data_IF_228438763473
#
_entry.id   IF_228438763473
#
_cell.length_a   1.000
_cell.length_b   1.000
_cell.length_c   1.000
_cell.angle_alpha   90.00
_cell.angle_beta   90.00
_cell.angle_gamma   90.00
#
_symmetry.space_group_name_H-M   'P 1'
#
loop_
_entity.id
_entity.type
_entity.pdbx_description
1 polymer ?
#
# COMPACT_ATOMS: atom_id res chain seq x y z
N UNK A 1 -43.10 -65.78 52.14
CA UNK A 1 -42.32 -64.66 52.45
C UNK A 1 -41.31 -64.25 51.15
N UNK A 2 -41.73 -63.34 50.32
CA UNK A 2 -40.80 -62.79 49.37
C UNK A 2 -41.29 -61.34 48.89
N UNK A 3 -40.67 -60.25 49.34
CA UNK A 3 -41.29 -59.20 48.55
C UNK A 3 -40.75 -58.96 47.34
N UNK A 4 -41.34 -58.38 46.42
CA UNK A 4 -41.11 -58.37 45.04
C UNK A 4 -40.74 -56.69 44.99
N UNK A 5 -39.81 -56.15 44.96
CA UNK A 5 -39.67 -54.52 44.54
C UNK A 5 -39.75 -54.13 43.16
N UNK A 6 -40.78 -53.15 43.03
CA UNK A 6 -41.05 -52.68 41.68
C UNK A 6 -40.25 -51.72 41.55
N UNK A 7 -39.21 -52.27 40.08
CA UNK A 7 -38.42 -50.56 39.68
C UNK A 7 -39.36 -49.92 39.08
N UNK A 8 -39.66 -48.49 39.57
CA UNK A 8 -39.89 -47.39 38.37
C UNK A 8 -39.09 -47.15 37.85
N UNK A 9 -39.26 -47.36 36.32
CA UNK A 9 -38.43 -46.47 35.40
C UNK A 9 -39.01 -45.00 35.18
N UNK A 10 -38.18 -44.12 35.61
CA UNK A 10 -38.60 -43.02 35.13
C UNK A 10 -38.11 -42.85 33.84
N UNK A 11 -38.63 -42.52 32.68
CA UNK A 11 -38.35 -41.78 31.12
C UNK A 11 -37.66 -40.38 31.41
N UNK A 12 -36.72 -40.21 31.73
CA UNK A 12 -36.18 -38.57 31.82
C UNK A 12 -36.40 -38.61 29.88
N UNK A 13 -37.08 -38.06 29.52
CA UNK A 13 -37.06 -37.10 28.27
C UNK A 13 -36.63 -36.22 28.04
N UNK A 14 -34.52 -36.42 27.12
CA UNK A 14 -33.95 -35.37 27.25
C UNK A 14 -34.30 -34.81 25.96
N UNK A 15 -34.87 -33.65 26.13
CA UNK A 15 -35.40 -32.36 24.90
C UNK A 15 -34.18 -31.91 24.39
N UNK A 16 -33.58 -32.53 22.97
CA UNK A 16 -32.40 -31.92 22.11
C UNK A 16 -33.17 -30.71 21.97
N UNK A 17 -32.64 -29.50 22.53
CA UNK A 17 -32.66 -28.13 21.86
C UNK A 17 -31.97 -28.33 20.79
N UNK A 18 -31.86 -28.06 19.21
CA UNK A 18 -31.30 -27.85 18.47
C UNK A 18 -31.00 -26.34 18.20
N UNK A 19 -30.29 -25.47 18.97
CA UNK A 19 -29.55 -24.88 18.31
C UNK A 19 -29.23 -24.70 16.99
N UNK A 20 -29.97 -23.80 16.39
CA UNK A 20 -29.71 -23.94 14.61
C UNK A 20 -28.57 -22.79 15.17
N UNK A 21 -27.56 -22.54 15.16
CA UNK A 21 -26.68 -21.59 15.09
C UNK A 21 -26.81 -21.13 13.52
N UNK A 22 -27.08 -19.37 13.78
CA UNK A 22 -27.02 -19.41 12.69
C UNK A 22 -25.57 -18.61 12.66
N UNK A 23 -25.53 -18.97 11.44
CA UNK A 23 -23.66 -18.58 10.99
C UNK A 23 -24.55 -16.75 10.46
N UNK A 24 -24.35 -16.02 11.54
CA UNK A 24 -24.06 -14.90 11.04
C UNK A 24 -23.06 -14.91 9.68
N UNK A 25 -23.04 -14.38 8.62
CA UNK A 25 -22.45 -13.93 7.51
C UNK A 25 -21.26 -12.75 8.21
N UNK A 26 -20.00 -13.65 8.45
CA UNK A 26 -18.73 -12.31 8.89
C UNK A 26 -19.25 -11.30 8.03
N UNK A 27 -19.92 -10.57 7.63
CA UNK A 27 -19.61 -8.96 7.18
C UNK A 27 -18.03 -8.66 7.59
N UNK A 28 -17.86 -8.38 6.41
CA UNK A 28 -15.80 -8.00 6.69
C UNK A 28 -15.81 -6.82 7.66
N UNK A 29 -15.00 -7.28 8.59
CA UNK A 29 -14.27 -6.84 10.03
C UNK A 29 -13.68 -6.12 9.37
N UNK A 30 -13.02 -5.58 8.43
CA UNK A 30 -12.19 -4.59 8.02
C UNK A 30 -12.50 -3.31 8.95
N UNK A 31 -11.28 -2.64 9.84
CA UNK A 31 -11.45 -1.35 10.54
C UNK A 31 -12.06 -0.44 10.11
N UNK A 32 -11.72 -0.20 8.60
CA UNK A 32 -12.39 0.62 7.79
C UNK A 32 -14.00 0.90 7.42
N UNK A 33 -14.36 -0.80 7.71
CA UNK A 33 -16.03 -0.39 7.27
C UNK A 33 -16.74 -0.35 8.92
N UNK A 34 -15.83 -0.79 10.09
CA UNK A 34 -16.44 -0.36 11.35
C UNK A 34 -16.37 0.94 11.59
N UNK A 35 -15.00 2.12 11.06
CA UNK A 35 -14.82 3.23 11.51
C UNK A 35 -16.18 4.51 10.78
N UNK A 36 -17.28 3.67 9.34
CA UNK A 36 -17.90 4.51 9.01
C UNK A 36 -19.25 4.89 9.77
N UNK A 37 -19.17 6.49 8.95
CA UNK A 37 -20.55 7.04 10.03
C UNK A 37 -21.96 6.24 8.96
N UNK A 38 -22.59 6.56 9.70
CA UNK A 38 -24.36 6.18 9.08
C UNK A 38 -24.29 6.72 7.69
N UNK A 39 -23.67 7.94 7.16
CA UNK A 39 -24.34 8.40 5.69
C UNK A 39 -23.22 7.54 4.59
N UNK A 40 -21.78 7.26 5.41
CA UNK A 40 -20.06 6.66 4.53
C UNK A 40 -21.07 5.39 4.46
N UNK A 41 -21.91 4.85 5.34
CA UNK A 41 -22.35 3.86 5.12
C UNK A 41 -22.59 3.40 4.41
N UNK A 42 -24.06 4.07 3.84
CA UNK A 42 -24.73 4.12 2.92
C UNK A 42 -24.44 4.58 1.67
N UNK A 43 -23.31 4.79 1.19
CA UNK A 43 -22.77 4.51 -0.04
C UNK A 43 -21.67 3.59 -0.24
N UNK A 44 -21.23 2.91 0.94
CA UNK A 44 -20.61 1.90 1.00
C UNK A 44 -21.14 0.15 0.10
N UNK A 45 -22.34 0.66 1.11
CA UNK A 45 -23.48 -0.85 1.17
C UNK A 45 -23.94 -0.62 -0.04
N UNK A 46 -24.46 0.77 -0.71
CA UNK A 46 -24.73 0.94 -2.48
C UNK A 46 -23.67 0.25 -2.93
N UNK A 47 -22.32 0.48 -3.06
CA UNK A 47 -21.33 0.06 -3.67
C UNK A 47 -21.36 -1.84 -3.86
N UNK A 48 -21.62 -2.52 -2.36
CA UNK A 48 -21.75 -3.52 -1.93
C UNK A 48 -22.78 -4.41 -3.24
N UNK A 49 -23.32 -3.38 -3.52
CA UNK A 49 -24.95 -3.80 -4.18
C UNK A 49 -24.51 -3.31 -5.99
N UNK A 50 -23.84 -2.91 -6.15
CA UNK A 50 -23.82 -2.53 -7.75
C UNK A 50 -22.30 -3.02 -8.02
N UNK A 51 -21.77 -3.45 -7.52
CA UNK A 51 -20.39 -3.56 -7.75
C UNK A 51 -20.29 -5.26 -7.97
N UNK A 52 -19.65 -5.52 -9.22
CA UNK A 52 -19.53 -7.13 -9.24
C UNK A 52 -18.12 -7.77 -8.35
N UNK A 53 -18.38 -9.19 -8.22
CA UNK A 53 -17.08 -10.04 -7.46
C UNK A 53 -16.40 -10.01 -7.98
N UNK A 54 -14.94 -9.36 -7.31
CA UNK A 54 -13.62 -9.11 -7.87
C UNK A 54 -12.82 -10.47 -8.86
N UNK A 55 -13.73 -11.69 -8.06
CA UNK A 55 -12.92 -12.82 -8.50
C UNK A 55 -13.70 -14.01 -9.96
N UNK A 56 -14.58 -12.61 -10.59
CA UNK A 56 -15.20 -13.23 -11.68
C UNK A 56 -16.46 -14.43 -11.25
N UNK A 57 -17.09 -14.13 -10.30
CA UNK A 57 -17.99 -14.78 -10.10
C UNK A 57 -19.67 -14.27 -10.56
N UNK A 58 -20.43 -14.29 -10.93
CA UNK A 58 -21.85 -13.84 -11.15
C UNK A 58 -22.74 -13.24 -9.71
N UNK A 59 -22.26 -12.88 -9.17
CA UNK A 59 -22.72 -11.62 -8.34
C UNK A 59 -21.88 -10.80 -7.80
N UNK A 60 -22.62 -9.97 -7.11
CA UNK A 60 -22.20 -8.60 -6.07
C UNK A 60 -21.17 -8.99 -5.41
N UNK A 61 -20.43 -7.60 -5.49
CA UNK A 61 -19.28 -7.86 -4.45
C UNK A 61 -20.09 -8.08 -2.61
N UNK A 62 -21.11 -7.72 -2.29
CA UNK A 62 -21.71 -7.62 -1.12
C UNK A 62 -21.68 -9.66 -1.02
N UNK A 63 -22.58 -10.29 -2.15
CA UNK A 63 -22.56 -11.28 -2.31
C UNK A 63 -21.01 -11.83 -2.09
N UNK A 64 -20.39 -11.58 -2.90
CA UNK A 64 -18.92 -12.56 -2.62
C UNK A 64 -18.56 -12.23 -1.55
N UNK A 65 -18.72 -11.39 -0.97
CA UNK A 65 -18.05 -11.23 0.81
C UNK A 65 -18.45 -12.33 1.41
N UNK A 66 -19.69 -12.64 1.58
CA UNK A 66 -20.64 -13.56 2.26
C UNK A 66 -20.19 -15.44 1.87
N UNK A 67 -19.95 -15.42 0.35
CA UNK A 67 -19.94 -16.58 -0.24
C UNK A 67 -18.68 -17.24 -0.63
N UNK A 68 -17.68 -16.35 -1.44
CA UNK A 68 -16.88 -16.44 -1.55
C UNK A 68 -15.43 -15.98 -0.33
N UNK A 69 -14.92 -16.29 0.85
CA UNK A 69 -14.79 -15.78 1.64
C UNK A 69 -12.96 -16.00 1.23
N UNK A 70 -12.68 -16.87 0.45
CA UNK A 70 -11.20 -17.09 -0.13
C UNK A 70 -10.78 -16.21 -0.90
N UNK A 71 -11.71 -15.07 -1.82
CA UNK A 71 -11.67 -14.75 -2.21
C UNK A 71 -11.04 -13.30 -2.14
N UNK A 72 -9.46 -13.06 -2.20
CA UNK A 72 -8.82 -12.11 -1.21
C UNK A 72 -9.21 -10.53 -2.15
N UNK A 73 -9.17 -10.60 -3.81
CA UNK A 73 -8.97 -9.69 -4.33
C UNK A 73 -10.81 -8.55 -3.76
N UNK A 74 -12.04 -9.53 -3.52
CA UNK A 74 -13.09 -8.55 -3.04
C UNK A 74 -13.19 -8.27 -1.90
N UNK A 75 -12.18 -9.18 -1.23
CA UNK A 75 -12.18 -8.10 0.27
C UNK A 75 -11.43 -7.19 0.08
N UNK A 76 -10.37 -6.82 -0.75
CA UNK A 76 -9.68 -5.80 -0.81
C UNK A 76 -10.55 -4.42 -1.67
N UNK A 77 -11.36 -4.78 -2.34
CA UNK A 77 -12.44 -3.76 -3.31
C UNK A 77 -13.04 -3.23 -2.20
N UNK A 78 -13.66 -4.28 -1.44
CA UNK A 78 -14.39 -3.30 0.07
C UNK A 78 -13.69 -2.52 1.25
N UNK A 79 -12.09 -3.03 1.06
CA UNK A 79 -11.62 -1.80 1.75
C UNK A 79 -11.60 -0.88 1.31
N UNK A 80 -11.11 -0.82 0.11
CA UNK A 80 -11.06 0.45 -0.54
C UNK A 80 -11.82 1.20 -0.59
N UNK A 81 -13.36 0.40 -0.85
CA UNK A 81 -14.56 1.33 -0.99
C UNK A 81 -14.85 1.96 0.31
N UNK A 82 -14.84 1.22 1.57
CA UNK A 82 -14.80 1.65 2.62
C UNK A 82 -14.21 3.08 3.35
N UNK A 83 -12.80 2.72 2.71
CA UNK A 83 -12.08 4.02 2.68
C UNK A 83 -12.43 5.11 2.04
N UNK A 84 -12.74 5.40 0.48
CA UNK A 84 -13.47 6.11 0.19
C UNK A 84 -14.84 6.52 0.45
N UNK A 85 -15.29 5.81 0.95
CA UNK A 85 -16.50 6.00 1.64
C UNK A 85 -16.55 7.00 3.02
N UNK A 86 -15.70 6.60 3.80
CA UNK A 86 -15.32 7.06 5.25
C UNK A 86 -14.55 8.99 4.43
N UNK A 87 -13.83 9.08 3.28
CA UNK A 87 -13.81 10.16 2.84
C UNK A 87 -15.00 11.03 2.25
N UNK A 88 -16.16 10.33 2.13
CA UNK A 88 -17.57 11.14 1.77
C UNK A 88 -17.23 11.37 0.06
N UNK A 89 -16.56 9.97 -0.30
CA UNK A 89 -16.63 9.96 -2.14
C UNK A 89 -18.17 9.36 -2.02
N UNK A 90 -18.83 9.34 -3.26
CA UNK A 90 -20.19 8.74 -3.52
C UNK A 90 -19.75 7.30 -4.25
N UNK A 91 -21.04 6.14 -4.27
CA UNK A 91 -20.85 5.15 -4.54
C UNK A 91 -20.26 5.34 -5.98
N UNK A 92 -21.31 5.96 -6.58
CA UNK A 92 -20.40 6.15 -7.95
C UNK A 92 -19.25 6.46 -8.46
N UNK A 93 -18.83 7.12 -7.33
CA UNK A 93 -17.15 7.88 -7.66
C UNK A 93 -16.54 6.55 -7.39
N UNK A 94 -16.84 6.00 -6.51
CA UNK A 94 -16.19 4.86 -5.44
C UNK A 94 -15.71 3.47 -6.70
N UNK A 95 -17.02 3.68 -7.66
CA UNK A 95 -17.84 2.17 -8.45
C UNK A 95 -16.02 2.50 -9.50
N UNK A 96 -15.92 4.25 -9.82
CA UNK A 96 -15.11 4.57 -11.11
C UNK A 96 -13.49 4.14 -10.82
N UNK A 97 -13.20 4.33 -9.00
CA UNK A 97 -11.91 4.03 -8.61
C UNK A 97 -11.58 2.25 -8.59
N UNK A 98 -12.92 1.69 -8.39
CA UNK A 98 -12.70 0.36 -8.42
C UNK A 98 -12.29 -0.48 -9.27
N UNK A 99 -12.99 -0.27 -10.45
CA UNK A 99 -12.28 -0.44 -11.76
C UNK A 99 -11.09 0.17 -12.48
N UNK A 100 -10.68 1.12 -12.03
CA UNK A 100 -9.33 1.75 -12.05
C UNK A 100 -8.32 0.84 -11.45
N UNK A 101 -9.13 0.02 -9.98
CA UNK A 101 -7.85 -0.75 -9.40
C UNK A 101 -8.27 -2.04 -10.09
N UNK A 102 -9.07 -2.76 -9.85
CA UNK A 102 -9.20 -3.84 -11.26
C UNK A 102 -8.13 -3.86 -12.46
N UNK A 103 -8.64 -2.88 -13.13
CA UNK A 103 -7.68 -2.39 -14.33
C UNK A 103 -5.84 -3.13 -14.25
N UNK A 104 -5.72 -2.49 -12.63
CA UNK A 104 -3.87 -2.32 -12.43
C UNK A 104 -3.97 -3.67 -12.11
N UNK A 105 -4.63 -4.89 -11.36
CA UNK A 105 -4.39 -6.37 -11.10
C UNK A 105 -3.66 -6.82 -12.23
N UNK A 106 -4.24 -6.45 -13.55
CA UNK A 106 -4.63 -7.38 -14.73
C UNK A 106 -2.69 -6.31 -15.37
N UNK A 107 -2.47 -5.33 -14.97
CA UNK A 107 -1.66 -4.92 -15.77
C UNK A 107 -0.37 -5.61 -15.48
N UNK A 108 0.99 -5.55 -16.49
CA UNK A 108 1.86 -6.68 -16.24
C UNK A 108 2.75 -5.44 -15.03
N UNK A 109 3.21 -6.86 -14.57
CA UNK A 109 3.91 -6.31 -12.96
C UNK A 109 5.16 -6.15 -13.33
N UNK A 110 5.82 -4.89 -13.12
CA UNK A 110 7.32 -4.86 -13.20
C UNK A 110 8.16 -5.16 -11.94
N UNK A 111 8.92 -6.06 -12.45
CA UNK A 111 10.00 -6.80 -11.45
C UNK A 111 11.53 -5.06 -11.55
N UNK A 112 11.39 -4.55 -9.83
CA UNK A 112 12.55 -3.90 -9.67
C UNK A 112 13.37 -4.21 -9.42
N UNK A 113 14.69 -4.02 -9.36
CA UNK A 113 15.82 -4.32 -8.82
C UNK A 113 16.12 -3.07 -7.62
N UNK A 114 16.25 -4.38 -5.99
CA UNK A 114 16.51 -2.93 -5.27
C UNK A 114 17.60 -3.24 -4.42
N UNK A 115 18.52 -2.55 -4.42
CA UNK A 115 19.92 -2.39 -4.29
C UNK A 115 19.70 -1.97 -2.29
N UNK A 116 20.34 -3.22 -1.33
CA UNK A 116 20.18 -3.22 -0.15
C UNK A 116 21.38 -1.79 0.44
N UNK A 117 21.75 -1.34 0.04
CA UNK A 117 22.45 -0.02 0.24
C UNK A 117 21.66 1.47 0.34
N UNK A 118 20.55 1.26 -0.48
CA UNK A 118 19.56 2.04 -0.37
C UNK A 118 17.98 1.86 0.78
N UNK A 119 18.17 0.62 1.29
CA UNK A 119 17.37 0.50 2.29
C UNK A 119 17.77 0.46 3.67
N UNK A 120 16.57 0.50 4.47
CA UNK A 120 16.85 1.05 5.81
C UNK A 120 16.21 -0.47 6.62
N UNK A 121 16.64 -0.86 8.01
CA UNK A 121 15.85 -1.94 8.70
C UNK A 121 16.71 -3.15 7.79
N UNK A 122 16.09 -4.81 8.50
CA UNK A 122 16.92 -5.85 8.11
C UNK A 122 16.60 -6.09 6.58
N UNK A 123 17.65 -6.59 5.98
CA UNK A 123 17.38 -7.35 4.46
C UNK A 123 16.33 -8.69 4.62
N UNK A 124 16.37 -9.33 5.66
CA UNK A 124 15.40 -10.57 5.48
C UNK A 124 14.03 -10.17 6.14
N UNK A 125 13.76 -8.77 6.29
CA UNK A 125 12.71 -8.27 6.68
C UNK A 125 11.31 -8.77 5.74
N UNK A 126 10.04 -9.35 6.31
CA UNK A 126 9.18 -9.93 5.84
C UNK A 126 8.32 -8.83 4.94
N UNK A 127 8.34 -7.54 5.13
CA UNK A 127 7.87 -6.78 4.32
C UNK A 127 9.13 -6.02 3.66
N UNK A 128 8.78 -5.40 2.41
CA UNK A 128 9.17 -4.62 1.80
C UNK A 128 8.95 -3.15 1.62
N UNK A 129 9.00 -2.50 1.81
CA UNK A 129 8.38 -0.59 1.55
C UNK A 129 9.28 -0.12 0.17
N UNK A 130 8.85 -0.30 -1.00
CA UNK A 130 9.32 0.35 -1.73
C UNK A 130 9.26 1.90 -2.08
N UNK A 131 9.89 2.74 -1.75
CA UNK A 131 9.15 4.13 -1.88
C UNK A 131 9.63 4.61 -3.25
N UNK A 132 9.27 5.30 -4.61
CA UNK A 132 9.59 5.82 -5.54
C UNK A 132 9.45 7.51 -5.11
N UNK A 133 10.75 7.84 -5.28
CA UNK A 133 10.40 9.29 -4.43
C UNK A 133 11.45 9.80 -5.77
N UNK A 134 11.30 11.51 -5.29
CA UNK A 134 11.84 13.06 -6.06
C UNK A 134 12.45 13.99 -4.83
N UNK A 135 13.75 14.43 -5.09
CA UNK A 135 14.40 15.57 -3.66
C UNK A 135 13.91 16.91 -4.39
N UNK A 136 12.89 17.28 -5.35
CA UNK A 136 12.05 18.48 -5.53
C UNK A 136 10.56 18.28 -5.00
N UNK A 137 10.13 16.83 -5.20
CA UNK A 137 8.98 16.81 -4.94
C UNK A 137 8.36 17.58 -3.53
N UNK A 138 7.53 18.18 -3.03
CA UNK A 138 7.03 18.07 -1.77
C UNK A 138 6.43 17.41 -1.16
N UNK A 139 5.51 16.64 -1.58
CA UNK A 139 4.61 15.31 -0.82
C UNK A 139 5.36 14.48 -1.17
N UNK A 140 6.96 14.24 -1.64
CA UNK A 140 7.74 13.25 -0.97
C UNK A 140 8.78 13.69 0.46
N UNK A 141 9.02 15.20 0.34
CA UNK A 141 9.47 15.35 1.59
C UNK A 141 8.64 15.38 3.39
N UNK A 142 7.22 15.52 2.50
CA UNK A 142 6.37 15.50 3.88
C UNK A 142 5.48 14.03 3.90
N UNK A 143 5.87 13.28 2.94
CA UNK A 143 6.17 11.39 3.28
C UNK A 143 6.95 10.84 3.89
N UNK A 144 8.17 11.15 3.62
CA UNK A 144 9.45 10.62 4.24
C UNK A 144 9.09 10.28 5.60
N UNK A 145 9.18 11.59 6.59
CA UNK A 145 8.98 11.04 7.91
C UNK A 145 8.24 10.11 8.51
N UNK A 146 7.13 10.04 7.46
CA UNK A 146 5.95 9.43 8.03
C UNK A 146 6.46 7.78 7.49
N UNK A 147 6.89 7.77 6.77
CA UNK A 147 7.41 6.11 6.26
C UNK A 147 8.80 5.84 7.16
N UNK A 148 9.14 6.94 7.41
CA UNK A 148 10.71 6.44 7.80
C UNK A 148 9.86 6.16 9.65
N UNK A 149 9.40 6.97 9.89
CA UNK A 149 8.57 6.63 11.24
C UNK A 149 7.90 5.05 11.45
N UNK A 150 6.96 4.86 10.22
CA UNK A 150 6.50 3.77 10.02
C UNK A 150 6.82 2.54 10.27
N UNK A 151 8.59 2.63 9.42
CA UNK A 151 9.63 1.36 8.84
C UNK A 151 10.39 0.99 10.10
N UNK A 152 10.71 2.35 10.87
CA UNK A 152 11.06 2.10 12.59
C UNK A 152 10.67 1.44 13.40
N UNK A 153 9.39 1.68 13.55
CA UNK A 153 8.17 1.57 14.45
C UNK A 153 8.01 0.18 13.99
N UNK A 154 7.97 -0.42 13.01
CA UNK A 154 7.95 -2.03 12.76
C UNK A 154 8.96 -2.40 12.33
N UNK A 155 10.96 -2.01 12.72
CA UNK A 155 11.88 -2.23 12.36
C UNK A 155 11.96 -4.19 12.41
N UNK A 156 11.11 -4.72 13.43
CA UNK A 156 11.58 -6.03 12.67
C UNK A 156 10.66 -7.03 11.27
N UNK A 157 9.83 -6.01 11.01
CA UNK A 157 9.05 -6.79 9.49
C UNK A 157 9.11 -5.97 8.59
N UNK A 158 9.65 -4.83 9.25
CA UNK A 158 9.72 -3.65 7.58
C UNK A 158 11.10 -2.79 7.20
N UNK A 159 11.40 -3.22 6.01
CA UNK A 159 12.71 -2.10 5.65
C UNK A 159 11.85 -1.19 4.53
N UNK A 160 12.42 -0.54 4.92
CA UNK A 160 12.15 0.92 3.57
C UNK A 160 13.26 0.94 2.89
N UNK A 161 13.23 1.01 1.57
CA UNK A 161 14.00 0.84 0.39
C UNK A 161 13.31 2.60 -0.61
N UNK A 162 14.61 2.96 -0.55
CA UNK A 162 14.17 4.45 -1.74
C UNK A 162 14.70 3.53 -2.84
N UNK A 163 14.26 4.50 -3.88
CA UNK A 163 13.91 4.24 -5.28
C UNK A 163 13.89 5.63 -5.88
N UNK A 164 14.75 6.54 -6.38
CA UNK A 164 14.64 7.03 -7.68
C UNK A 164 13.55 7.09 -8.31
N UNK A 165 12.81 8.95 -8.45
CA UNK A 165 11.59 8.80 -9.29
C UNK A 165 11.41 10.10 -9.90
N UNK A 166 12.66 10.45 -10.59
CA UNK A 166 12.80 11.79 -10.67
C UNK A 166 12.26 12.65 -11.64
N UNK A 167 10.98 13.24 -11.46
CA UNK A 167 9.46 14.12 -12.38
C UNK A 167 10.70 15.03 -13.25
N UNK A 168 9.81 14.67 -14.55
CA UNK A 168 10.22 15.93 -15.51
C UNK A 168 10.21 17.55 -15.35
N UNK A 169 9.38 17.44 -14.70
CA UNK A 169 8.90 18.90 -14.42
C UNK A 169 9.78 19.89 -13.32
N UNK A 170 10.62 18.76 -12.31
CA UNK A 170 11.14 19.18 -11.34
C UNK A 170 13.05 19.22 -11.95
N UNK A 171 13.38 20.68 -11.95
CA UNK A 171 14.86 20.77 -12.86
C UNK A 171 15.95 20.34 -12.71
N UNK A 172 16.38 19.91 -10.70
CA UNK A 172 17.24 19.25 -9.74
C UNK A 172 16.80 18.19 -9.69
N UNK A 173 15.70 17.39 -10.26
CA UNK A 173 15.02 16.52 -9.65
C UNK A 173 16.50 15.10 -9.93
N UNK A 174 16.82 14.95 -11.59
CA UNK A 174 17.42 14.68 -11.99
C UNK A 174 19.03 14.33 -11.66
N UNK A 175 19.49 15.58 -11.23
CA UNK A 175 20.90 15.72 -11.17
C UNK A 175 21.09 15.38 -9.22
N UNK A 176 19.79 15.91 -8.55
CA UNK A 176 19.86 15.10 -6.82
C UNK A 176 19.76 13.81 -7.11
N UNK A 177 19.19 12.93 -7.84
CA UNK A 177 19.06 11.36 -7.60
C UNK A 177 20.36 10.77 -8.26
N UNK A 178 20.78 11.35 -8.93
CA UNK A 178 22.60 11.07 -9.84
C UNK A 178 23.52 11.04 -8.36
N UNK A 179 23.38 12.02 -7.31
CA UNK A 179 24.46 12.62 -6.27
C UNK A 179 23.80 11.69 -5.57
N UNK A 180 22.40 11.31 -5.18
CA UNK A 180 22.46 9.70 -3.96
C UNK A 180 23.00 8.70 -4.68
N UNK A 181 22.95 8.42 -5.67
CA UNK A 181 23.43 7.59 -6.14
C UNK A 181 24.94 7.00 -6.12
N UNK A 182 25.57 8.42 -6.46
CA UNK A 182 26.92 8.33 -6.43
C UNK A 182 27.34 8.53 -4.73
N UNK A 183 26.47 8.49 -4.30
CA UNK A 183 27.07 8.58 -2.61
C UNK A 183 26.69 6.93 -2.14
N UNK A 184 25.48 6.45 -2.99
CA UNK A 184 25.10 5.34 -2.64
C UNK A 184 26.31 3.93 -2.47
N UNK A 185 27.32 4.36 -3.69
CA UNK A 185 28.34 3.45 -4.08
C UNK A 185 29.94 3.62 -3.30
N UNK A 186 29.82 4.76 -2.65
CA UNK A 186 30.58 5.39 -1.48
C UNK A 186 30.03 5.07 -0.38
N UNK A 187 29.00 4.61 -0.11
CA UNK A 187 28.57 4.09 1.42
C UNK A 187 27.68 5.18 2.29
N UNK A 188 27.24 6.43 1.71
CA UNK A 188 26.92 7.63 2.00
C UNK A 188 25.75 8.19 1.32
N UNK A 189 24.91 7.14 1.15
CA UNK A 189 23.60 6.93 0.76
C UNK A 189 22.90 7.90 1.29
N UNK A 190 22.42 7.60 2.91
CA UNK A 190 21.43 8.22 3.73
C UNK A 190 22.13 9.52 3.95
N UNK A 191 23.09 9.84 4.26
CA UNK A 191 23.64 11.29 4.45
C UNK A 191 23.42 11.87 3.28
N UNK A 192 23.77 11.96 2.69
CA UNK A 192 23.54 12.83 0.82
C UNK A 192 21.94 12.84 0.73
N UNK A 193 21.14 11.29 1.07
CA UNK A 193 19.56 11.52 0.66
C UNK A 193 19.10 12.67 1.66
N UNK A 194 19.33 12.47 2.96
CA UNK A 194 18.77 13.37 4.00
C UNK A 194 18.86 14.37 3.92
N UNK A 195 20.40 15.17 3.13
CA UNK A 195 20.80 16.41 3.01
C UNK A 195 20.26 17.02 1.93
N UNK A 196 19.89 16.24 0.78
CA UNK A 196 18.87 16.79 -0.14
C UNK A 196 17.60 17.14 0.08
N UNK A 197 16.98 16.17 0.83
CA UNK A 197 15.31 16.53 1.39
C UNK A 197 15.69 17.98 2.01
N UNK A 198 16.63 18.00 3.18
CA UNK A 198 17.04 18.95 3.92
C UNK A 198 16.97 19.99 3.32
N UNK A 199 17.27 20.39 1.83
CA UNK A 199 17.52 21.45 1.34
C UNK A 199 17.04 21.62 -0.08
N UNK A 200 15.19 20.74 -0.12
CA UNK A 200 14.88 20.81 -0.72
C UNK A 200 14.31 22.05 -1.78
N UNK A 201 14.06 23.28 -0.95
CA UNK A 201 13.77 24.51 -1.51
C UNK A 201 14.77 25.38 -2.44
N UNK A 202 16.27 24.86 -1.97
CA UNK A 202 17.09 25.78 -2.54
C UNK A 202 17.76 24.88 -3.56
N UNK A 203 17.29 23.66 -3.97
CA UNK A 203 18.18 22.44 -4.55
C UNK A 203 18.77 23.11 -6.23
N UNK A 204 20.18 23.12 -5.97
CA UNK A 204 20.45 23.70 -7.46
C UNK A 204 22.20 22.78 -8.21
N UNK A 205 22.84 23.02 -8.80
CA UNK A 205 23.53 22.22 -9.32
C UNK A 205 24.95 22.17 -7.97
N UNK A 206 25.22 23.81 -7.72
CA UNK A 206 25.71 23.79 -6.44
C UNK A 206 25.48 23.34 -5.00
N UNK A 207 24.21 23.68 -5.06
CA UNK A 207 24.18 22.81 -3.38
C UNK A 207 24.10 21.53 -3.62
N UNK A 208 23.35 20.84 -4.92
CA UNK A 208 24.27 19.03 -4.78
C UNK A 208 25.76 19.20 -4.57
N UNK A 209 26.39 20.32 -5.03
CA UNK A 209 27.99 19.93 -4.95
C UNK A 209 28.35 19.76 -3.34
N UNK A 210 27.56 20.81 -3.20
CA UNK A 210 28.03 21.17 -1.80
C UNK A 210 27.90 20.04 -0.51
N UNK A 211 26.72 19.49 -0.82
CA UNK A 211 25.85 18.23 -0.47
C UNK A 211 27.13 17.21 -0.34
N UNK A 212 27.36 17.04 -1.57
CA UNK A 212 28.07 15.13 -1.87
C UNK A 212 29.78 15.90 -1.33
N UNK A 213 30.16 17.47 -1.27
CA UNK A 213 31.65 17.28 -0.87
C UNK A 213 31.22 17.42 1.05
N UNK A 214 30.54 17.70 1.36
CA UNK A 214 30.50 18.06 2.95
C UNK A 214 30.15 16.66 3.48
N UNK A 215 29.45 15.65 2.50
CA UNK A 215 29.56 14.28 2.62
C UNK A 215 30.60 13.36 2.28
N UNK A 216 31.77 14.18 2.13
CA UNK A 216 33.23 13.53 1.61
C UNK A 216 33.34 12.63 0.02
N UNK A 217 31.87 12.85 -0.42
CA UNK A 217 32.04 12.31 -1.86
C UNK A 217 32.65 12.91 -2.74
N UNK A 218 33.98 12.79 -3.50
CA UNK A 218 33.91 13.51 -4.36
C UNK A 218 33.94 12.75 -5.50
N UNK A 219 33.36 13.71 -6.83
CA UNK A 219 33.29 13.52 -8.09
C UNK A 219 32.10 13.94 -8.45
N UNK A 220 32.14 14.65 -9.90
CA UNK A 220 31.53 14.85 -10.49
C UNK A 220 30.42 14.47 -10.64
N UNK A 221 29.09 14.16 -10.53
CA UNK A 221 27.76 14.14 -11.26
C UNK A 221 27.81 14.06 -12.59
N UNK A 222 29.19 13.21 -13.10
CA UNK A 222 29.00 13.01 -14.96
C UNK A 222 27.19 12.27 -14.88
N UNK A 223 27.10 13.18 -16.36
CA UNK A 223 25.60 12.73 -16.26
C UNK A 223 25.62 11.23 -17.20
N UNK A 224 25.96 10.22 -16.66
CA UNK A 224 25.54 9.22 -17.31
C UNK A 224 24.17 8.46 -17.17
N UNK A 225 23.67 8.35 -18.05
CA UNK A 225 22.24 7.68 -18.28
C UNK A 225 21.78 7.19 -17.49
N UNK A 226 20.79 7.16 -15.98
CA UNK A 226 20.28 6.19 -15.03
C UNK A 226 20.19 4.71 -15.73
N UNK A 227 21.07 3.87 -16.28
CA UNK A 227 21.14 2.62 -16.71
C UNK A 227 19.95 1.56 -15.37
N UNK A 228 20.57 1.88 -14.26
CA UNK A 228 19.80 1.37 -13.47
C UNK A 228 19.01 2.03 -11.98
N UNK A 229 18.08 3.48 -12.63
CA UNK A 229 16.78 3.34 -12.03
C UNK A 229 15.94 2.55 -12.63
N UNK A 230 15.27 1.87 -11.75
CA UNK A 230 14.35 0.99 -12.60
C UNK A 230 14.78 -0.11 -13.81
N UNK A 231 15.35 -0.95 -13.90
CA UNK A 231 15.26 -1.61 -15.13
C UNK A 231 14.11 -1.87 -16.09
N UNK A 232 13.64 -0.53 -16.73
CA UNK A 232 12.83 -0.51 -17.51
C UNK A 232 13.89 -0.35 -18.59
N UNK A 233 13.75 -1.75 -19.28
CA UNK A 233 14.41 -2.08 -20.36
C UNK A 233 12.82 -1.18 -21.40
N UNK A 234 13.57 -0.02 -22.36
CA UNK A 234 13.06 0.87 -23.07
C UNK A 234 11.75 0.25 -23.86
N UNK A 235 10.60 0.41 -23.21
CA UNK A 235 9.66 0.37 -24.61
C UNK A 235 8.92 1.88 -23.85
N UNK A 236 8.49 2.47 -24.68
CA UNK A 236 8.17 4.09 -24.07
C UNK A 236 6.35 3.75 -24.02
N UNK A 237 5.86 3.13 -23.51
CA UNK A 237 4.74 3.39 -22.59
C UNK A 237 4.93 4.23 -21.45
N UNK A 238 5.03 5.27 -21.47
CA UNK A 238 4.61 6.00 -20.42
C UNK A 238 3.93 6.14 -19.37
N UNK A 239 4.49 5.71 -18.03
CA UNK A 239 3.04 5.40 -17.14
C UNK A 239 2.65 7.16 -17.11
N UNK A 240 1.10 7.39 -17.31
CA UNK A 240 0.39 8.51 -17.53
C UNK A 240 1.23 9.05 -15.71
N UNK A 241 2.18 10.11 -15.80
CA UNK A 241 2.12 10.96 -14.51
C UNK A 241 0.83 11.41 -13.36
N UNK A 242 -0.21 11.18 -14.38
CA UNK A 242 -1.15 11.57 -13.74
C UNK A 242 -1.91 10.20 -12.61
N UNK A 243 -1.21 9.06 -13.21
CA UNK A 243 -1.79 7.72 -12.29
C UNK A 243 -0.95 7.90 -10.46
N UNK A 244 0.27 8.60 -10.63
CA UNK A 244 1.22 8.43 -9.12
C UNK A 244 0.34 9.62 -8.59
N UNK A 245 0.23 10.64 -9.11
CA UNK A 245 0.10 12.01 -8.50
C UNK A 245 -1.15 12.07 -7.39
N UNK A 246 -2.20 11.04 -7.76
CA UNK A 246 -3.99 10.75 -7.40
C UNK A 246 -3.19 10.69 -6.31
N UNK A 247 -2.44 9.27 -5.73
CA UNK A 247 -2.61 9.01 -4.62
C UNK A 247 -1.66 10.00 -3.76
N UNK A 248 -0.80 10.98 -4.02
CA UNK A 248 -0.09 11.92 -3.50
C UNK A 248 -1.13 13.64 -3.19
N UNK A 249 -1.86 13.74 -3.81
CA UNK A 249 -2.34 15.19 -4.35
C UNK A 249 -3.69 15.28 -3.55
N UNK A 250 -3.96 14.41 -2.48
CA UNK A 250 -5.19 14.45 -1.43
C UNK A 250 -4.99 13.64 -0.17
#
# INVERSE_FOLDING_TARGET
>A
MSISRARRWLATATVLAATAGLAAAQESTSPAVQALSPPARAEYDKVLEDEFCGCGAPHTLGQCLKSHTECRHSQRLATVAALEAGRGVTASEIGVELARYEQGFHDTRRKFTIDDRQCTGKPQASVTLAEFSDFECPHCALTRPILEKFAADNAARVRLCWLSFPLTQHPNAMPAAQAALLARDKGKFWTVHDALFDNQRRLSPEVIQEILQGAGVSGRSSFRPLTNTVGVESTPAAIPAARWVSACSR
#
